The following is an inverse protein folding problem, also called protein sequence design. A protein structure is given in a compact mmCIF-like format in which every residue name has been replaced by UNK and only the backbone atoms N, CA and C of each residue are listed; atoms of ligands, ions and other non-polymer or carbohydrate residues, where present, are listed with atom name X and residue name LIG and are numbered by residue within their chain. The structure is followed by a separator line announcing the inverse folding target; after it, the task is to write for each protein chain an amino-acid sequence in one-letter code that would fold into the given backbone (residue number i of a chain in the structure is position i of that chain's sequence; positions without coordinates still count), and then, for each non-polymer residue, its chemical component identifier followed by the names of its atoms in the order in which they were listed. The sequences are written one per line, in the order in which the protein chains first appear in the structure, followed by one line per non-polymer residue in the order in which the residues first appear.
data_IF_042945735429
#
_entry.id   IF_042945735429
#
_cell.length_a   1.000
_cell.length_b   1.000
_cell.length_c   1.000
_cell.angle_alpha   90.00
_cell.angle_beta   90.00
_cell.angle_gamma   90.00
#
_symmetry.space_group_name_H-M   'P 1'
#
loop_
_entity.id
_entity.type
_entity.pdbx_description
1 polymer ?
#
# COMPACT_ATOMS: atom_id res chain seq x y z
N UNK A 1 6.50 -11.58 29.44
CA UNK A 1 5.77 -11.38 27.58
C UNK A 1 4.58 -12.70 27.71
N UNK A 2 3.08 -12.67 27.87
CA UNK A 2 2.61 -13.92 27.61
C UNK A 2 2.62 -14.03 26.00
N UNK A 3 2.69 -16.18 25.60
CA UNK A 3 2.67 -16.16 24.67
C UNK A 3 1.80 -15.52 23.51
N UNK A 4 2.09 -14.90 22.21
CA UNK A 4 0.97 -14.48 21.53
C UNK A 4 0.08 -16.05 21.17
N UNK A 5 -1.24 -16.01 21.64
CA UNK A 5 -1.89 -16.57 20.73
C UNK A 5 -2.56 -16.67 19.71
N UNK A 6 -2.33 -17.22 18.97
CA UNK A 6 -3.12 -17.00 17.45
C UNK A 6 -4.41 -17.36 17.75
N UNK A 7 -5.42 -16.89 17.63
CA UNK A 7 -6.86 -16.50 17.17
C UNK A 7 -7.58 -18.02 16.87
N UNK A 8 -8.51 -18.33 17.66
CA UNK A 8 -9.12 -19.82 16.66
C UNK A 8 -9.05 -19.51 14.81
N UNK A 9 -8.69 -20.58 14.68
CA UNK A 9 -9.09 -20.10 13.00
C UNK A 9 -10.47 -20.74 12.44
N UNK A 10 -10.91 -20.03 11.96
CA UNK A 10 -12.55 -20.49 11.45
C UNK A 10 -12.19 -21.78 10.68
N UNK A 11 -13.76 -22.54 11.09
CA UNK A 11 -13.98 -23.86 9.94
C UNK A 11 -13.46 -23.33 8.66
N UNK A 12 -13.01 -24.47 7.81
CA UNK A 12 -13.26 -24.34 6.75
C UNK A 12 -14.77 -24.31 6.02
N UNK A 13 -15.01 -23.48 5.07
CA UNK A 13 -15.75 -23.52 3.88
C UNK A 13 -15.62 -24.09 2.86
N UNK A 14 -16.18 -25.39 1.92
CA UNK A 14 -15.39 -25.65 0.93
C UNK A 14 -16.52 -25.53 -0.22
N UNK A 15 -18.04 -25.46 0.40
CA UNK A 15 -18.63 -24.63 -0.43
C UNK A 15 -18.65 -23.34 -1.29
N UNK A 16 -17.83 -22.23 -0.13
CA UNK A 16 -17.63 -21.09 -0.65
C UNK A 16 -16.33 -21.18 -1.53
N UNK A 17 -15.16 -21.74 -0.70
CA UNK A 17 -14.19 -21.75 -1.40
C UNK A 17 -13.54 -23.14 -1.59
N UNK A 18 -14.05 -23.93 -2.71
CA UNK A 18 -13.80 -25.60 -2.60
C UNK A 18 -12.70 -25.69 -2.66
N UNK A 19 -11.52 -24.63 -2.92
CA UNK A 19 -9.93 -25.40 -3.03
C UNK A 19 -9.29 -25.49 -1.29
N UNK A 20 -9.49 -24.17 -1.12
CA UNK A 20 -8.63 -23.79 0.35
C UNK A 20 -9.35 -23.75 1.53
N UNK A 21 -11.05 -24.23 1.16
CA UNK A 21 -11.58 -23.91 2.20
C UNK A 21 -12.24 -22.49 3.08
N UNK A 22 -10.95 -21.61 3.20
CA UNK A 22 -10.49 -20.30 3.27
C UNK A 22 -11.59 -19.19 2.98
N UNK A 23 -12.34 -18.67 3.92
CA UNK A 23 -12.85 -17.33 3.27
C UNK A 23 -13.13 -16.34 3.88
N UNK A 24 -13.49 -15.10 3.69
CA UNK A 24 -13.38 -14.15 4.72
C UNK A 24 -12.81 -14.06 6.07
N UNK A 25 -14.06 -14.72 6.68
CA UNK A 25 -13.20 -14.79 8.19
C UNK A 25 -12.15 -15.02 8.49
N UNK A 26 -11.63 -16.13 7.46
CA UNK A 26 -9.89 -16.64 7.71
C UNK A 26 -9.43 -15.86 7.59
N UNK A 27 -9.31 -14.73 6.57
CA UNK A 27 -8.46 -13.34 5.94
C UNK A 27 -8.66 -12.48 6.88
N UNK A 28 -9.62 -12.83 7.75
CA UNK A 28 -10.09 -11.55 8.71
C UNK A 28 -9.57 -11.43 9.81
N UNK A 29 -9.11 -13.43 10.42
CA UNK A 29 -8.75 -13.54 11.59
C UNK A 29 -7.24 -13.78 11.43
N UNK A 30 -6.26 -13.89 9.92
CA UNK A 30 -5.22 -14.02 9.90
C UNK A 30 -4.83 -12.60 10.26
N UNK A 31 -5.28 -11.40 9.59
CA UNK A 31 -5.07 -9.66 9.81
C UNK A 31 -5.05 -9.45 10.94
N UNK A 32 -5.93 -9.94 11.89
CA UNK A 32 -6.10 -9.58 13.13
C UNK A 32 -4.82 -10.52 13.85
N UNK A 33 -4.47 -11.34 13.70
CA UNK A 33 -3.55 -12.11 14.00
C UNK A 33 -1.92 -11.64 13.94
N UNK A 34 -1.58 -11.37 12.48
CA UNK A 34 -0.74 -10.00 11.92
C UNK A 34 -0.69 -9.37 12.77
N UNK A 35 -1.49 -8.24 12.89
CA UNK A 35 -1.82 -6.76 13.91
C UNK A 35 -1.32 -7.31 15.09
N UNK A 36 -2.17 -7.66 16.10
CA UNK A 36 -1.28 -8.29 17.51
C UNK A 36 -0.05 -8.88 17.55
N UNK A 37 0.68 -9.70 16.44
CA UNK A 37 2.00 -10.52 16.73
C UNK A 37 2.65 -8.86 16.85
N UNK A 38 2.81 -7.97 15.76
CA UNK A 38 3.44 -6.95 15.43
C UNK A 38 3.73 -5.81 16.87
N UNK A 39 2.53 -6.24 17.43
CA UNK A 39 1.98 -4.81 18.52
C UNK A 39 3.30 -5.10 19.43
N UNK A 40 3.96 -5.90 19.93
CA UNK A 40 5.14 -6.12 20.94
C UNK A 40 6.29 -5.21 20.29
N UNK A 41 6.41 -4.98 19.15
CA UNK A 41 7.29 -4.15 18.23
C UNK A 41 7.55 -2.51 18.37
N UNK A 42 6.48 -2.35 18.06
CA UNK A 42 6.26 -1.09 18.52
C UNK A 42 7.03 -0.22 19.39
N UNK A 43 7.50 1.16 18.79
CA UNK A 43 7.93 1.95 19.96
C UNK A 43 6.62 2.78 20.95
N UNK A 44 7.48 3.07 21.76
CA UNK A 44 6.57 3.80 22.88
C UNK A 44 5.47 5.31 22.24
N UNK A 45 6.22 5.55 21.25
CA UNK A 45 4.97 6.57 20.79
C UNK A 45 3.93 5.54 19.41
N UNK A 46 3.80 4.41 19.10
CA UNK A 46 3.62 4.02 17.85
C UNK A 46 4.13 4.24 16.87
N UNK A 47 5.13 5.27 16.66
CA UNK A 47 5.18 6.25 15.25
C UNK A 47 6.21 4.85 14.68
N UNK A 48 6.70 3.98 15.24
CA UNK A 48 7.63 3.09 14.16
C UNK A 48 7.72 1.50 15.17
N UNK A 49 7.98 0.22 13.90
CA UNK A 49 7.56 -0.76 14.23
C UNK A 49 8.56 -1.33 14.22
N UNK A 50 9.57 -1.91 14.81
CA UNK A 50 11.61 -2.21 14.96
C UNK A 50 10.59 -3.94 15.02
N UNK A 51 11.09 -4.87 13.77
CA UNK A 51 10.34 -5.88 13.89
C UNK A 51 11.76 -7.05 13.81
N UNK A 52 11.75 -7.94 14.52
CA UNK A 52 12.82 -9.14 14.85
C UNK A 52 13.97 -8.51 13.43
N UNK A 53 15.33 -8.78 14.04
CA UNK A 53 16.32 -8.98 12.79
C UNK A 53 17.47 -7.99 13.31
N UNK A 54 19.13 -8.84 13.13
CA UNK A 54 20.35 -8.39 13.88
C UNK A 54 20.60 -7.05 12.69
N UNK A 55 19.79 -7.25 11.50
CA UNK A 55 20.59 -6.08 10.01
C UNK A 55 19.63 -5.43 9.47
N UNK A 56 19.51 -4.26 9.90
CA UNK A 56 18.48 -3.10 9.10
C UNK A 56 18.43 -2.92 7.47
N UNK A 57 17.77 -2.66 6.90
CA UNK A 57 17.77 -2.80 5.27
C UNK A 57 19.05 -1.88 4.69
N UNK A 58 18.83 -1.29 3.55
CA UNK A 58 20.05 -0.62 3.23
C UNK A 58 19.47 1.03 3.44
N UNK A 59 18.14 1.03 3.69
CA UNK A 59 17.82 2.18 3.61
C UNK A 59 17.61 2.49 5.49
N UNK A 60 17.99 1.65 6.18
CA UNK A 60 18.32 1.56 7.67
C UNK A 60 17.19 1.89 8.04
N UNK A 61 17.82 1.51 9.95
CA UNK A 61 16.67 1.53 11.10
C UNK A 61 15.62 2.19 11.44
N UNK A 62 15.94 3.78 10.90
CA UNK A 62 14.78 4.20 10.85
C UNK A 62 13.70 4.33 9.67
N UNK A 63 13.81 3.82 8.80
CA UNK A 63 13.19 3.36 7.47
C UNK A 63 12.53 2.02 7.77
N UNK A 64 13.46 1.35 7.82
CA UNK A 64 12.81 -0.20 8.49
C UNK A 64 11.47 -0.25 9.53
N UNK A 65 11.33 1.08 10.37
CA UNK A 65 10.55 0.93 11.50
C UNK A 65 9.12 2.08 10.89
N UNK A 66 9.53 3.03 9.81
CA UNK A 66 8.39 3.77 9.21
C UNK A 66 7.82 2.50 8.12
N UNK A 67 8.29 1.78 7.91
CA UNK A 67 8.20 0.61 7.15
C UNK A 67 6.95 -0.14 7.53
N UNK A 68 7.69 -0.93 8.74
CA UNK A 68 6.78 -1.91 9.79
C UNK A 68 5.68 -0.90 10.18
N UNK A 69 5.53 0.51 10.58
CA UNK A 69 4.59 1.06 10.44
C UNK A 69 3.49 1.13 9.38
N UNK A 70 3.75 1.68 8.29
CA UNK A 70 3.42 2.24 7.07
C UNK A 70 2.46 0.67 6.82
N UNK A 71 2.85 -0.94 6.23
CA UNK A 71 2.41 -1.68 6.06
C UNK A 71 1.52 -2.44 7.30
N UNK A 72 1.36 -2.06 8.07
CA UNK A 72 0.80 -2.60 8.87
C UNK A 72 -0.81 -1.61 9.84
N UNK A 73 -0.32 -0.36 9.31
CA UNK A 73 -1.36 0.57 9.09
C UNK A 73 -2.53 0.11 8.19
N UNK A 74 -1.67 -0.62 6.90
CA UNK A 74 -2.36 -0.41 5.78
C UNK A 74 -3.07 -1.53 6.01
N UNK A 75 -2.51 -2.60 6.23
CA UNK A 75 -3.59 -3.71 6.75
C UNK A 75 -5.15 -3.56 7.74
N UNK A 76 -4.60 -2.72 9.19
CA UNK A 76 -5.40 -2.30 9.89
C UNK A 76 -6.55 -1.40 8.97
N UNK A 77 -6.47 -0.84 7.74
CA UNK A 77 -7.10 -0.06 6.93
C UNK A 77 -7.88 -0.89 6.27
N UNK A 78 -7.52 -1.95 5.40
CA UNK A 78 -8.26 -3.42 5.02
C UNK A 78 -9.30 -3.69 5.79
N UNK A 79 -8.54 -4.27 7.35
CA UNK A 79 -9.63 -4.31 8.06
C UNK A 79 -10.76 -3.98 8.50
N UNK A 80 -10.69 -2.04 8.52
CA UNK A 80 -11.72 -1.16 8.72
C UNK A 80 -11.91 -0.87 10.33
N UNK A 81 -11.12 -1.79 11.59
CA UNK A 81 -10.99 -2.56 12.90
C UNK A 81 -11.18 -0.81 13.19
N UNK A 82 -12.04 -0.25 14.12
CA UNK A 82 -11.64 0.89 14.44
C UNK A 82 -11.18 0.93 15.82
N UNK A 83 -11.23 -0.05 16.81
CA UNK A 83 -9.79 -0.30 17.75
C UNK A 83 -8.66 -0.89 17.04
N UNK A 84 -8.14 -1.45 15.64
CA UNK A 84 -6.98 -1.39 15.48
C UNK A 84 -6.21 -0.08 15.25
N UNK A 85 -7.27 0.71 14.45
CA UNK A 85 -7.19 2.66 13.88
C UNK A 85 -6.45 3.02 14.98
N UNK A 86 -7.09 2.83 16.01
CA UNK A 86 -7.20 4.01 17.77
C UNK A 86 -5.36 3.96 17.75
N UNK A 87 -4.90 3.10 17.83
CA UNK A 87 -3.14 3.25 18.17
C UNK A 87 -2.31 3.60 16.52
N UNK A 88 -3.00 3.80 15.76
CA UNK A 88 -2.13 4.20 14.33
C UNK A 88 -2.35 6.16 14.35
N UNK A 89 -3.38 6.21 15.04
CA UNK A 89 -3.69 7.70 15.31
C UNK A 89 -2.29 8.19 15.88
N UNK A 90 -2.25 7.66 17.44
CA UNK A 90 -1.31 8.18 17.81
C UNK A 90 0.63 7.94 17.17
N UNK A 91 0.30 6.87 16.77
CA UNK A 91 2.24 6.85 15.70
C UNK A 91 2.11 7.60 14.71
N UNK A 92 0.69 7.91 14.21
CA UNK A 92 0.89 9.01 13.23
C UNK A 92 1.46 10.42 13.36
N UNK A 93 0.47 10.81 14.93
CA UNK A 93 1.00 12.22 15.72
C UNK A 93 1.96 12.08 15.51
N UNK A 94 2.97 11.29 16.52
CA UNK A 94 4.02 11.48 17.02
C UNK A 94 5.17 11.24 15.36
N UNK A 95 4.82 10.35 14.42
CA UNK A 95 5.81 10.56 13.59
C UNK A 95 5.57 11.85 12.06
N UNK A 96 4.72 12.77 12.53
CA UNK A 96 4.53 13.79 11.41
C UNK A 96 5.09 14.41 12.82
N UNK A 97 5.83 14.62 13.60
CA UNK A 97 5.79 15.61 14.28
C UNK A 97 7.60 15.62 14.60
N UNK A 98 8.26 14.50 13.36
CA UNK A 98 9.68 15.00 13.47
C UNK A 98 10.26 12.95 13.72
N UNK A 99 9.10 12.06 14.19
CA UNK A 99 9.96 10.45 14.31
C UNK A 99 10.18 10.52 12.68
N UNK A 100 9.53 10.55 11.93
CA UNK A 100 9.80 9.78 10.51
C UNK A 100 10.29 10.92 9.74
N UNK A 101 11.51 10.06 9.18
CA UNK A 101 12.31 10.49 7.91
C UNK A 101 11.42 11.48 7.03
N UNK A 102 12.09 12.65 6.07
CA UNK A 102 11.44 13.37 5.25
C UNK A 102 11.23 12.55 3.82
N UNK A 103 10.40 12.40 2.96
CA UNK A 103 10.31 12.20 1.48
C UNK A 103 11.54 12.80 0.99
N UNK A 104 12.06 11.81 0.45
CA UNK A 104 13.31 12.21 -0.15
C UNK A 104 13.71 11.63 -2.04
N UNK A 105 14.09 12.15 -3.71
CA UNK A 105 13.85 11.96 -4.20
C UNK A 105 14.88 10.45 -4.09
N UNK A 106 14.01 8.78 -5.14
CA UNK A 106 14.39 8.04 -4.77
C UNK A 106 14.09 7.60 -3.18
N UNK A 107 14.05 7.74 -2.24
CA UNK A 107 13.81 7.61 -0.90
C UNK A 107 12.89 6.37 -0.21
N UNK A 108 13.53 5.43 0.11
CA UNK A 108 12.41 4.49 0.99
C UNK A 108 10.83 4.98 1.50
N UNK A 109 11.14 6.49 2.47
CA UNK A 109 9.97 6.89 2.47
C UNK A 109 8.95 7.03 1.76
N UNK A 110 8.98 7.50 0.17
CA UNK A 110 8.30 7.11 -0.57
C UNK A 110 7.24 6.31 -0.92
N UNK A 111 7.52 5.32 -0.87
CA UNK A 111 7.02 3.72 -0.72
C UNK A 111 6.03 3.70 0.47
N UNK A 112 6.68 3.82 1.27
CA UNK A 112 5.97 4.01 2.78
C UNK A 112 4.45 5.31 2.72
N UNK A 113 4.97 6.45 2.00
CA UNK A 113 3.88 7.46 2.03
C UNK A 113 2.67 6.69 1.20
N UNK A 114 2.51 5.90 0.08
CA UNK A 114 2.11 5.63 -0.47
C UNK A 114 1.10 5.07 0.59
N UNK A 115 1.93 3.93 1.13
CA UNK A 115 0.76 3.22 1.93
C UNK A 115 -0.26 3.63 3.07
N UNK A 116 0.67 4.50 3.89
CA UNK A 116 0.04 5.87 4.61
C UNK A 116 -1.34 6.59 3.91
N UNK A 117 -1.05 7.41 3.02
CA UNK A 117 -1.74 7.91 2.30
C UNK A 117 -2.62 7.12 1.85
N UNK A 118 -2.70 5.61 1.24
CA UNK A 118 -3.93 4.88 0.64
C UNK A 118 -4.64 4.26 1.99
N UNK A 119 -3.96 3.81 2.81
CA UNK A 119 -4.55 3.44 4.06
C UNK A 119 -5.63 5.02 4.79
N UNK A 120 -4.83 5.84 5.03
CA UNK A 120 -6.25 7.30 5.18
C UNK A 120 -7.60 7.38 4.38
N UNK A 121 -7.08 7.49 3.09
CA UNK A 121 -7.76 7.70 2.03
C UNK A 121 -8.95 6.37 2.35
N UNK A 122 -8.89 5.22 2.88
CA UNK A 122 -9.79 4.06 2.44
C UNK A 122 -10.55 4.00 3.91
N UNK A 123 -9.76 4.98 4.77
CA UNK A 123 -10.40 4.95 6.28
C UNK A 123 -10.77 5.89 6.74
N UNK A 124 -11.01 7.33 5.88
CA UNK A 124 -10.93 8.65 5.96
C UNK A 124 -11.70 8.86 7.27
N UNK A 125 -13.07 8.58 7.27
CA UNK A 125 -13.91 8.93 8.52
C UNK A 125 -14.43 8.26 9.34
N UNK A 126 -12.98 6.77 9.38
CA UNK A 126 -12.67 6.52 11.02
C UNK A 126 -11.58 6.96 11.39
N UNK A 127 -10.40 7.39 10.67
CA UNK A 127 -9.20 8.11 11.11
C UNK A 127 -8.52 9.70 10.81
N UNK A 128 -8.51 9.67 9.39
CA UNK A 128 -8.28 10.99 9.00
C UNK A 128 -9.18 12.46 9.87
N UNK A 129 -10.36 12.13 9.80
CA UNK A 129 -11.45 13.24 9.89
C UNK A 129 -11.59 13.14 11.39
N UNK A 130 -11.66 12.30 12.43
CA UNK A 130 -10.75 11.86 13.73
C UNK A 130 -9.65 12.97 13.96
N UNK A 131 -9.00 12.61 13.31
CA UNK A 131 -7.44 13.65 14.09
C UNK A 131 -7.83 14.93 14.50
N UNK A 132 -6.82 15.51 15.31
CA UNK A 132 -6.77 17.18 15.07
C UNK A 132 -6.12 17.78 13.97
N UNK A 133 -6.91 18.98 14.06
CA UNK A 133 -6.07 19.95 12.73
C UNK A 133 -4.55 19.98 13.07
N UNK A 134 -4.11 20.17 13.89
CA UNK A 134 -2.60 20.19 13.73
C UNK A 134 -1.61 18.67 13.57
N UNK A 135 -2.28 17.36 13.87
CA UNK A 135 -1.89 16.36 13.31
C UNK A 135 -2.27 16.45 11.84
N UNK A 136 -3.68 16.55 11.37
CA UNK A 136 -3.61 16.71 9.67
C UNK A 136 -2.53 17.71 8.89
N UNK A 137 -2.56 18.71 9.49
CA UNK A 137 -1.50 19.43 8.61
C UNK A 137 -0.05 19.06 8.72
N UNK A 138 0.26 18.44 9.99
CA UNK A 138 1.55 17.89 9.80
C UNK A 138 1.88 16.73 8.77
N UNK A 139 0.44 15.92 8.80
CA UNK A 139 0.58 14.75 7.70
C UNK A 139 0.42 14.93 6.43
N UNK A 140 -0.33 16.21 6.12
CA UNK A 140 -0.45 16.74 4.73
C UNK A 140 0.53 17.14 4.17
N UNK A 141 1.06 18.03 5.18
CA UNK A 141 2.36 18.68 5.00
C UNK A 141 3.73 17.38 4.82
N UNK A 142 4.07 16.56 5.06
CA UNK A 142 5.04 15.85 5.74
C UNK A 142 4.61 14.55 4.25
N UNK A 143 3.15 14.11 3.73
CA UNK A 143 2.71 13.47 2.72
C UNK A 143 3.28 14.70 1.35
N UNK A 144 3.30 15.71 1.60
CA UNK A 144 3.47 16.80 0.55
C UNK A 144 5.10 16.71 -0.70
N UNK A 145 5.28 16.29 0.07
CA UNK A 145 6.94 16.46 -0.15
C UNK A 145 6.86 14.97 -1.04
N UNK A 146 6.12 14.19 -1.19
CA UNK A 146 5.76 12.99 -2.42
C UNK A 146 5.36 13.72 -3.53
N UNK A 147 4.89 14.62 -3.86
CA UNK A 147 4.41 15.21 -5.30
C UNK A 147 5.61 16.17 -6.17
N UNK A 148 7.01 16.19 -5.16
CA UNK A 148 7.88 16.73 -6.15
C UNK A 148 9.12 15.95 -6.29
N UNK A 149 8.99 14.67 -5.10
CA UNK A 149 9.99 13.79 -4.71
C UNK A 149 9.99 12.59 -6.51
N UNK A 150 11.08 13.04 -6.71
CA UNK A 150 11.63 11.91 -8.27
C UNK A 150 12.01 10.48 -7.80
N UNK A 151 10.92 9.76 -8.12
CA UNK A 151 10.93 8.39 -7.98
C UNK A 151 12.24 7.34 -9.03
N UNK A 152 12.02 6.45 -8.36
CA UNK A 152 12.58 5.72 -9.97
C UNK A 152 12.31 5.12 -11.38
N UNK A 153 12.34 5.23 -12.38
CA UNK A 153 11.70 5.21 -13.19
C UNK A 153 11.07 3.44 -13.78
N UNK A 154 10.41 3.18 -12.97
CA UNK A 154 9.42 1.71 -12.23
C UNK A 154 8.18 2.23 -11.55
N UNK A 155 7.85 1.10 -11.45
CA UNK A 155 6.46 1.06 -10.38
C UNK A 155 6.77 2.14 -9.68
N UNK A 156 7.75 2.62 -9.39
CA UNK A 156 7.92 4.01 -7.99
C UNK A 156 6.92 5.24 -8.25
N UNK A 157 6.42 5.56 -9.81
CA UNK A 157 6.30 6.50 -10.37
C UNK A 157 4.57 6.63 -10.35
N UNK A 158 4.37 4.92 -9.69
CA UNK A 158 2.40 5.02 -9.09
C UNK A 158 2.73 5.55 -7.74
N UNK A 159 3.28 6.13 -6.84
CA UNK A 159 3.56 6.37 -5.41
C UNK A 159 3.01 7.34 -5.32
N UNK A 160 3.26 8.99 -5.86
CA UNK A 160 2.74 9.87 -6.20
C UNK A 160 1.51 9.94 -6.49
N UNK A 161 0.96 9.34 -7.29
CA UNK A 161 -0.16 8.83 -7.69
C UNK A 161 -1.38 8.52 -6.25
N UNK A 162 -0.59 7.57 -5.84
CA UNK A 162 -1.48 7.26 -4.09
C UNK A 162 -1.68 8.11 -3.51
N UNK A 163 -0.46 9.21 -3.21
CA UNK A 163 -0.46 9.79 -2.14
C UNK A 163 -1.19 11.56 -2.56
N UNK A 164 -0.90 12.14 -3.93
CA UNK A 164 -1.51 13.19 -4.77
C UNK A 164 -3.13 12.48 -4.72
N UNK A 165 -3.66 11.52 -5.12
CA UNK A 165 -4.99 10.95 -5.08
C UNK A 165 -5.40 11.54 -3.37
N UNK A 166 -5.03 11.11 -2.18
CA UNK A 166 -5.43 11.49 -0.98
C UNK A 166 -5.26 12.54 -1.06
N UNK A 167 -4.15 13.55 -1.38
CA UNK A 167 -3.98 15.39 -0.90
C UNK A 167 -5.00 15.70 -2.26
N UNK A 168 -5.93 15.96 -2.77
CA UNK A 168 -6.63 16.16 -3.57
C UNK A 168 -7.74 15.79 -2.96
N UNK A 169 -7.95 14.74 -2.56
CA UNK A 169 -9.10 14.51 -1.63
C UNK A 169 -9.46 15.47 -0.29
N UNK A 170 -8.69 15.59 0.18
CA UNK A 170 -8.25 16.52 1.15
C UNK A 170 -8.24 18.10 1.11
N UNK A 171 -7.87 18.48 -0.20
CA UNK A 171 -7.77 19.98 -0.59
C UNK A 171 -6.39 20.40 -0.41
N UNK A 172 -5.08 19.58 0.04
CA UNK A 172 -3.98 19.79 0.35
C UNK A 172 -3.26 19.90 -1.16
N UNK A 173 -2.60 21.52 -1.45
CA UNK A 173 -2.46 21.19 -2.91
C UNK A 173 -2.78 20.74 -4.03
N UNK A 174 -4.30 21.50 -4.04
CA UNK A 174 -4.61 20.63 -5.13
C UNK A 174 -4.55 20.55 -6.57
N UNK A 175 -3.50 21.41 -7.09
CA UNK A 175 -3.17 21.41 -8.72
C UNK A 175 -2.18 20.71 -8.42
N UNK A 176 -0.81 20.88 -7.65
CA UNK A 176 0.09 20.00 -7.55
C UNK A 176 0.00 18.33 -7.01
N UNK A 177 -1.06 18.13 -6.39
CA UNK A 177 -1.59 16.63 -6.33
C UNK A 177 -1.96 16.08 -7.29
N UNK A 178 -2.60 16.98 -8.23
CA UNK A 178 -3.58 16.83 -9.65
C UNK A 178 -2.44 16.82 -10.67
N UNK A 179 -1.26 17.29 -10.58
CA UNK A 179 -0.17 17.07 -11.42
C UNK A 179 0.74 15.74 -11.10
N UNK A 180 0.84 15.92 -9.70
CA UNK A 180 1.66 13.86 -9.52
C UNK A 180 0.84 12.91 -9.66
N UNK A 181 -0.30 13.14 -10.01
CA UNK A 181 -1.40 12.19 -10.28
C UNK A 181 -1.74 11.86 -11.98
N UNK A 182 -1.46 13.01 -12.70
CA UNK A 182 -1.38 13.43 -13.98
C UNK A 182 0.21 12.55 -14.35
N UNK A 183 0.62 13.15 -13.94
CA UNK A 183 2.26 12.47 -14.57
C UNK A 183 2.67 10.77 -13.99
N UNK A 184 2.01 10.21 -13.03
CA UNK A 184 2.74 9.04 -13.03
C UNK A 184 1.69 8.18 -13.76
N UNK A 185 0.55 8.41 -14.08
CA UNK A 185 -0.76 8.11 -14.57
C UNK A 185 0.02 8.04 -16.32
N UNK A 186 0.22 9.42 -16.49
CA UNK A 186 1.01 9.17 -18.09
C UNK A 186 1.83 8.52 -18.14
N UNK A 187 2.77 8.28 -16.89
CA UNK A 187 4.24 7.35 -16.85
C UNK A 187 3.36 6.40 -17.46
N UNK A 188 2.84 5.63 -16.58
CA UNK A 188 2.20 4.32 -16.47
C UNK A 188 1.62 3.68 -18.09
N UNK A 189 1.51 4.73 -19.07
CA UNK A 189 0.87 4.38 -20.39
C UNK A 189 2.35 4.26 -21.21
N UNK A 190 3.59 4.96 -20.62
CA UNK A 190 4.40 4.85 -21.67
C UNK A 190 5.14 3.29 -21.78
N UNK A 191 4.57 2.02 -20.53
CA UNK A 191 4.80 0.70 -20.09
C UNK A 191 3.64 0.02 -20.47
N UNK A 192 2.89 0.26 -21.14
CA UNK A 192 1.80 -0.26 -21.68
C UNK A 192 2.16 -1.07 -23.26
N UNK A 193 2.07 -2.55 -22.76
CA UNK A 193 2.32 -3.33 -24.02
C UNK A 193 1.37 -4.10 -24.66
N UNK A 194 -0.22 -4.05 -24.39
CA UNK A 194 -1.29 -4.76 -24.93
C UNK A 194 -1.26 -6.10 -23.68
N UNK A 195 -2.88 -6.48 -23.79
CA UNK A 195 -3.50 -7.37 -23.13
C UNK A 195 -3.22 -7.39 -21.52
N UNK A 196 -3.56 -6.28 -20.92
CA UNK A 196 -3.50 -6.13 -19.67
C UNK A 196 -1.94 -6.11 -19.06
N UNK A 197 -0.68 -6.26 -19.80
CA UNK A 197 0.26 -6.49 -19.49
C UNK A 197 1.25 -4.84 -19.65
N UNK A 198 1.67 -4.71 -18.57
CA UNK A 198 2.71 -3.68 -18.51
C UNK A 198 4.49 -4.02 -18.07
N UNK A 199 5.54 -2.79 -19.20
CA UNK A 199 6.75 -3.47 -18.35
C UNK A 199 7.06 -2.30 -17.25
N UNK A 200 7.75 -2.87 -16.19
CA UNK A 200 8.19 -2.21 -15.22
C UNK A 200 9.23 -1.41 -15.25
N UNK A 201 8.58 -0.06 -15.80
CA UNK A 201 10.15 0.78 -16.38
C UNK A 201 10.34 0.23 -17.38
N UNK A 202 11.90 0.77 -18.53
CA UNK A 202 12.05 0.36 -19.50
C UNK A 202 12.98 -1.00 -19.88
N UNK A 203 12.49 -1.64 -21.01
CA UNK A 203 13.22 -2.74 -21.22
C UNK A 203 11.99 -3.86 -21.07
N UNK A 204 12.65 -5.25 -21.12
CA UNK A 204 11.73 -6.82 -20.60
C UNK A 204 11.26 -6.69 -19.07
N UNK A 205 11.62 -6.08 -18.25
CA UNK A 205 10.75 -6.40 -17.20
C UNK A 205 9.43 -6.72 -16.70
N UNK A 206 8.92 -8.20 -17.35
CA UNK A 206 7.67 -8.57 -16.45
C UNK A 206 7.91 -9.55 -15.48
N UNK A 207 7.64 -9.05 -14.33
CA UNK A 207 7.56 -9.79 -13.29
C UNK A 207 6.05 -9.99 -12.82
N UNK A 208 6.16 -10.88 -11.10
CA UNK A 208 4.91 -10.84 -10.56
C UNK A 208 4.52 -10.14 -10.18
N UNK A 209 4.86 -8.70 -9.79
CA UNK A 209 4.61 -7.42 -9.29
C UNK A 209 3.64 -6.87 -10.11
N UNK A 210 3.87 -7.06 -11.24
CA UNK A 210 2.83 -6.16 -12.25
C UNK A 210 1.27 -6.04 -11.64
N UNK A 211 0.60 -7.11 -11.10
CA UNK A 211 -0.32 -7.25 -10.38
C UNK A 211 -0.59 -6.55 -9.39
N UNK A 212 0.48 -5.94 -8.63
CA UNK A 212 0.67 -5.51 -7.03
C UNK A 212 0.66 -4.30 -7.21
N UNK A 213 1.70 -3.46 -8.04
CA UNK A 213 1.74 -2.34 -8.37
C UNK A 213 1.24 -1.57 -9.77
N UNK A 214 1.41 -2.16 -10.53
CA UNK A 214 1.16 -1.84 -12.20
C UNK A 214 -0.62 -1.65 -12.37
N UNK A 215 -1.12 -2.56 -11.60
CA UNK A 215 -2.77 -2.39 -11.76
C UNK A 215 -2.94 -1.99 -10.81
N UNK A 216 -2.91 -2.53 -9.09
CA UNK A 216 -3.72 -2.19 -8.42
C UNK A 216 -3.46 -0.58 -7.87
N UNK A 217 -2.70 0.12 -7.94
CA UNK A 217 -2.08 1.90 -8.01
C UNK A 217 -3.70 2.29 -8.75
N UNK A 218 -3.31 2.32 -10.17
CA UNK A 218 -4.43 3.16 -10.76
C UNK A 218 -5.78 2.85 -10.74
N UNK A 219 -6.30 1.56 -10.34
CA UNK A 219 -7.56 0.95 -10.57
C UNK A 219 -8.18 1.25 -8.65
N UNK A 220 -7.22 1.24 -7.71
CA UNK A 220 -7.63 2.01 -6.51
C UNK A 220 -7.88 3.72 -6.75
N UNK A 221 -6.68 3.97 -7.37
CA UNK A 221 -6.77 5.58 -7.55
C UNK A 221 -8.29 5.64 -8.16
N UNK A 222 -8.57 5.13 -9.59
CA UNK A 222 -9.79 5.32 -10.31
C UNK A 222 -11.11 4.92 -9.32
N UNK A 223 -11.24 4.07 -8.34
CA UNK A 223 -12.49 3.66 -7.81
C UNK A 223 -12.45 4.58 -6.51
N UNK A 224 -11.34 4.95 -6.12
CA UNK A 224 -11.75 6.07 -4.76
C UNK A 224 -11.39 7.71 -5.39
N UNK A 225 -11.66 7.86 -6.38
CA UNK A 225 -11.74 9.11 -7.35
C UNK A 225 -13.40 8.86 -7.72
N UNK A 226 -13.95 8.11 -7.78
CA UNK A 226 -15.58 7.68 -8.55
C UNK A 226 -15.16 8.26 -10.04
N UNK A 227 -13.66 7.57 -10.85
CA UNK A 227 -13.53 8.05 -12.15
C UNK A 227 -14.14 7.11 -13.19
N UNK A 228 -15.51 6.58 -13.22
CA UNK A 228 -15.43 5.59 -14.74
C UNK A 228 -14.57 5.68 -15.64
N UNK A 229 -14.13 6.72 -16.43
CA UNK A 229 -13.45 6.36 -17.51
C UNK A 229 -11.82 5.85 -17.10
N UNK A 230 -10.95 6.15 -16.11
CA UNK A 230 -10.25 5.81 -15.34
C UNK A 230 -10.65 4.23 -14.97
N UNK A 231 -11.65 4.12 -14.43
CA UNK A 231 -12.49 2.72 -14.28
C UNK A 231 -12.06 1.38 -15.28
N UNK A 232 -12.82 1.58 -16.56
CA UNK A 232 -12.71 1.05 -17.66
C UNK A 232 -11.97 1.03 -18.14
N UNK A 233 -10.90 1.90 -18.15
CA UNK A 233 -9.36 1.76 -18.97
C UNK A 233 -8.76 1.14 -17.98
N UNK A 234 -8.37 0.98 -16.91
CA UNK A 234 -7.73 0.32 -16.13
C UNK A 234 -7.83 -0.65 -15.49
N UNK A 235 -9.36 -1.11 -15.15
CA UNK A 235 -10.49 -2.24 -15.06
C UNK A 235 -10.42 -3.30 -15.99
N UNK A 236 -10.75 -2.94 -17.19
CA UNK A 236 -10.45 -3.25 -18.24
C UNK A 236 -9.42 -4.08 -18.42
N UNK A 237 -8.16 -3.42 -18.38
CA UNK A 237 -7.01 -4.12 -18.43
C UNK A 237 -6.36 -4.86 -17.34
N UNK A 238 -7.05 -4.83 -16.36
CA UNK A 238 -6.85 -5.40 -14.48
C UNK A 238 -7.46 -6.96 -15.11
N UNK A 239 -8.57 -6.70 -15.78
CA UNK A 239 -9.57 -8.13 -16.14
C UNK A 239 -8.90 -8.78 -17.27
N UNK A 240 -7.86 -8.48 -18.67
CA UNK A 240 -7.40 -8.97 -19.10
C UNK A 240 -6.16 -9.68 -18.95
N UNK A 241 -5.79 -8.36 -17.68
CA UNK A 241 -4.41 -9.12 -16.86
C UNK A 241 -4.55 -10.72 -16.04
N UNK A 242 -5.91 -10.66 -15.42
CA UNK A 242 -6.20 -11.96 -14.48
C UNK A 242 -6.32 -12.95 -15.13
N UNK A 243 -7.03 -12.81 -16.47
CA UNK A 243 -6.97 -13.77 -17.12
C UNK A 243 -5.93 -14.79 -18.12
N UNK A 244 -4.77 -13.72 -18.29
CA UNK A 244 -3.30 -14.72 -18.53
C UNK A 244 -2.49 -15.07 -16.95
N UNK A 245 -2.75 -14.26 -16.46
CA UNK A 245 -1.61 -14.00 -14.97
C UNK A 245 -1.90 -15.02 -14.11
N UNK A 246 -3.18 -16.12 -14.25
CA UNK A 246 -3.47 -17.28 -13.27
C UNK A 246 -2.71 -18.37 -14.27
N UNK A 247 -2.29 -18.07 -15.77
CA UNK A 247 -2.03 -19.41 -16.54
C UNK A 247 0.28 -19.40 -15.81
N UNK A 248 0.25 -18.10 -15.70
CA UNK A 248 1.53 -18.27 -14.97
C UNK A 248 1.62 -19.16 -13.79
N UNK A 249 0.80 -19.92 -12.87
CA UNK A 249 1.15 -20.84 -12.31
C UNK A 249 0.77 -21.96 -12.47
N UNK A 250 1.54 -23.35 -12.11
CA UNK A 250 1.30 -24.93 -12.33
C UNK A 250 0.66 -25.29 -11.67
N UNK A 251 -0.32 -26.36 -11.23
CA UNK A 251 -1.85 -26.87 -10.48
C UNK A 251 -0.93 -27.13 -9.56
N UNK A 252 0.00 -27.20 -8.95
CA UNK A 252 0.41 -26.94 -7.52
C UNK A 252 0.55 -25.72 -7.00
N UNK A 253 0.53 -24.98 -7.77
CA UNK A 253 0.51 -23.37 -7.37
C UNK A 253 1.46 -22.99 -7.24
N UNK A 254 2.83 -23.33 -8.03
CA UNK A 254 3.99 -22.61 -8.26
C UNK A 254 4.32 -22.12 -9.37
N UNK A 255 4.96 -20.96 -9.50
CA UNK A 255 5.34 -19.77 -10.44
C UNK A 255 5.86 -20.16 -11.52
N UNK A 256 5.72 -20.18 -12.98
CA UNK A 256 6.55 -20.58 -14.15
C UNK A 256 7.81 -19.65 -13.63
N UNK A 257 8.67 -20.42 -13.45
CA UNK A 257 10.12 -19.50 -13.11
C UNK A 257 10.42 -19.03 -14.83
N UNK A 258 11.45 -17.75 -14.84
CA UNK A 258 11.64 -17.44 -16.27
C UNK A 258 12.74 -18.51 -16.20
N UNK A 259 12.41 -18.80 -17.87
CA UNK A 259 13.21 -19.71 -18.50
C UNK A 259 14.58 -18.23 -18.54
N UNK A 260 15.36 -18.98 -18.10
CA UNK A 260 17.05 -17.94 -18.51
C UNK A 260 17.49 -17.68 -19.60
N UNK A 261 17.91 -16.47 -20.38
CA UNK A 261 18.62 -17.17 -21.43
C UNK A 261 19.27 -17.48 -21.96
#
# INVERSE_FOLDING_TARGET
MQPFRSPATPPEDRTLSPYTGHTRAHWEATADALLAAVAPYATEDQALYHLPGDRPSWSGRLSDGLEGYARTLLLAAFRRDEKALERYADGLAAGVSGVWPRIEHRGQPLVEAASVALALRLTRPLLWDRLSDGVRQRAAAWLGDALTAEPWPCNWELFPVTVGGFLQEIGYEPDDAREAVDRGLERIEQWYVGDGWYTDGDGRAFDYYNGWAMHLYPVLHAWLADDARLLDLYGGRLSAHLTDYARLFGADGAPCTRAGP
#
